data_IF_772814653282
#
_entry.id   IF_772814653282
#
_cell.length_a   1.000
_cell.length_b   1.000
_cell.length_c   1.000
_cell.angle_alpha   90.00
_cell.angle_beta   90.00
_cell.angle_gamma   90.00
#
_symmetry.space_group_name_H-M   'P 1'
#
loop_
_entity.id
_entity.type
_entity.pdbx_description
1 polymer ?
#
# COMPACT_ATOMS: atom_id res chain seq x y z
N UNK A 1 -10.24 -11.71 17.63
CA UNK A 1 -11.26 -11.75 16.46
C UNK A 1 -9.83 -11.30 15.16
N UNK A 2 -10.57 -12.31 14.00
CA UNK A 2 -10.22 -11.97 12.95
C UNK A 2 -10.23 -11.01 12.04
N UNK A 3 -8.51 -10.19 11.56
CA UNK A 3 -8.66 -9.08 11.05
C UNK A 3 -10.06 -8.66 10.05
N UNK A 4 -10.44 -8.03 10.17
CA UNK A 4 -11.71 -7.27 8.96
C UNK A 4 -10.37 -7.07 7.61
N UNK A 5 -10.95 -6.94 6.23
CA UNK A 5 -10.48 -6.62 5.35
C UNK A 5 -9.88 -5.19 5.38
N UNK A 6 -8.89 -4.83 5.05
CA UNK A 6 -7.98 -3.87 5.35
C UNK A 6 -8.66 -2.51 5.03
N UNK A 7 -8.65 -1.51 5.08
CA UNK A 7 -9.03 -0.33 4.62
C UNK A 7 -7.94 0.68 4.10
N UNK A 8 -8.09 1.12 2.62
CA UNK A 8 -6.79 1.72 2.06
C UNK A 8 -7.31 3.01 2.05
N UNK A 9 -6.49 4.34 1.61
CA UNK A 9 -6.37 5.33 1.94
C UNK A 9 -5.72 6.16 0.92
N UNK A 10 -5.34 6.82 -0.19
CA UNK A 10 -4.76 7.54 -0.92
C UNK A 10 -4.86 8.85 0.15
N UNK A 11 -3.33 9.07 0.94
CA UNK A 11 -3.35 9.76 2.52
C UNK A 11 -2.47 11.36 1.22
N UNK A 12 -2.20 11.32 0.69
CA UNK A 12 -1.01 12.23 -0.02
C UNK A 12 -0.87 11.96 -1.60
N UNK A 13 -1.10 12.57 -2.56
CA UNK A 13 -0.30 12.68 -3.89
C UNK A 13 -0.08 13.65 -4.61
N UNK A 14 1.08 13.39 -5.15
CA UNK A 14 1.51 14.24 -5.80
C UNK A 14 1.77 14.14 -7.97
N UNK A 15 2.34 14.91 -8.29
CA UNK A 15 2.38 14.67 -9.71
C UNK A 15 3.57 13.36 -10.33
N UNK A 16 4.24 12.69 -9.13
CA UNK A 16 5.69 12.31 -9.05
C UNK A 16 5.35 10.92 -7.88
N UNK A 17 4.46 11.05 -7.04
CA UNK A 17 4.39 9.81 -6.08
C UNK A 17 2.87 9.87 -5.12
N UNK A 18 2.45 8.87 -4.51
CA UNK A 18 1.44 8.84 -3.67
C UNK A 18 1.71 8.12 -2.47
N UNK A 19 1.06 8.52 -1.18
CA UNK A 19 1.30 8.34 -0.22
C UNK A 19 0.31 7.35 0.15
N UNK A 20 0.66 5.84 0.33
CA UNK A 20 -0.64 5.05 0.52
C UNK A 20 -0.99 4.67 1.98
N UNK A 21 -1.94 4.31 2.77
CA UNK A 21 -1.71 4.24 3.83
C UNK A 21 -3.04 2.76 4.31
N UNK A 22 -2.89 1.82 4.60
CA UNK A 22 -3.62 0.40 5.08
C UNK A 22 -3.94 0.73 6.59
N UNK A 23 -5.35 0.41 6.56
CA UNK A 23 -5.62 0.48 8.11
C UNK A 23 -6.63 -0.84 8.47
N UNK A 24 -6.02 -1.29 9.62
CA UNK A 24 -6.78 -2.72 10.08
C UNK A 24 -6.98 -2.28 11.17
N UNK A 25 -8.74 -2.69 11.64
CA UNK A 25 -8.78 -2.59 12.89
C UNK A 25 -9.18 -3.80 13.90
N UNK A 26 -9.38 -3.76 15.14
CA UNK A 26 -9.55 -4.58 16.31
C UNK A 26 -9.45 -6.08 15.98
N UNK A 27 -8.25 -6.15 15.66
CA UNK A 27 -7.48 -7.38 14.96
C UNK A 27 -6.89 -8.62 16.74
N UNK A 28 -7.33 -9.58 16.65
CA UNK A 28 -6.37 -9.66 17.64
C UNK A 28 -6.23 -11.77 17.06
N UNK A 29 -5.39 -12.57 17.24
CA UNK A 29 -4.03 -11.91 17.37
C UNK A 29 -3.42 -10.65 16.48
N UNK A 30 -2.15 -10.50 16.69
CA UNK A 30 -1.60 -8.81 16.38
C UNK A 30 -1.59 -9.34 14.69
N UNK A 31 -2.49 -8.89 13.73
CA UNK A 31 -1.63 -9.10 12.33
C UNK A 31 -0.53 -8.05 11.60
N UNK A 32 0.32 -9.28 10.93
CA UNK A 32 1.12 -8.39 9.97
C UNK A 32 1.19 -7.93 9.01
N UNK A 33 1.67 -6.33 8.47
CA UNK A 33 0.95 -5.90 6.90
C UNK A 33 2.14 -5.82 6.30
N UNK A 34 1.80 -5.79 5.11
CA UNK A 34 2.72 -5.74 4.26
C UNK A 34 1.72 -4.45 2.55
N UNK A 35 2.97 -4.03 2.07
CA UNK A 35 2.20 -3.73 0.31
C UNK A 35 3.10 -4.41 -0.43
N UNK A 36 2.01 -4.56 -1.46
CA UNK A 36 2.75 -5.37 -2.55
C UNK A 36 2.70 -4.18 -3.89
N UNK A 37 3.12 -4.46 -4.79
CA UNK A 37 2.46 -4.21 -6.39
C UNK A 37 1.84 -5.12 -6.98
N UNK A 38 1.49 -4.65 -8.31
CA UNK A 38 0.75 -6.32 -9.28
C UNK A 38 1.64 -7.44 -9.23
N UNK A 39 3.01 -7.21 -9.54
CA UNK A 39 4.08 -8.19 -10.01
C UNK A 39 4.04 -9.05 -8.20
N UNK A 40 3.62 -8.69 -7.12
CA UNK A 40 3.55 -9.44 -6.12
C UNK A 40 5.00 -9.21 -5.53
N UNK A 41 5.78 -7.79 -5.87
CA UNK A 41 6.90 -7.60 -5.08
C UNK A 41 6.19 -6.66 -3.88
N UNK A 42 6.95 -6.81 -2.71
CA UNK A 42 6.68 -6.80 -1.45
C UNK A 42 7.58 -4.62 -1.47
N UNK A 43 6.67 -4.24 -0.87
CA UNK A 43 7.29 -2.44 -1.18
C UNK A 43 7.63 -1.90 0.32
N UNK A 44 8.48 -0.95 0.22
CA UNK A 44 8.96 -0.58 1.38
C UNK A 44 7.99 0.21 1.84
N UNK A 45 7.55 0.09 3.43
CA UNK A 45 7.41 0.74 4.50
C UNK A 45 7.61 1.50 5.55
N UNK A 46 6.84 2.33 5.90
CA UNK A 46 6.92 3.11 6.87
C UNK A 46 7.22 2.10 8.42
N UNK A 47 7.52 2.72 9.71
CA UNK A 47 7.35 1.81 10.69
C UNK A 47 5.78 2.01 11.04
N UNK A 48 5.49 0.64 10.61
CA UNK A 48 4.11 0.45 11.65
C UNK A 48 2.71 1.36 12.39
N UNK A 49 1.77 1.81 12.91
CA UNK A 49 1.61 2.80 13.93
C UNK A 49 0.53 1.78 14.57
N UNK A 50 1.22 1.24 15.43
CA UNK A 50 0.43 0.15 16.17
C UNK A 50 -0.16 0.98 17.54
N UNK A 51 -1.91 0.77 17.76
CA UNK A 51 -2.29 1.07 18.95
C UNK A 51 -3.21 -0.36 19.37
N UNK A 52 -3.16 -0.44 21.72
CA UNK A 52 -3.97 -1.49 21.32
C UNK A 52 -5.10 -1.11 22.21
N UNK A 53 -6.27 -1.84 22.34
CA UNK A 53 -7.10 -1.32 23.46
C UNK A 53 -7.97 -2.88 23.47
N UNK A 54 -7.75 -2.91 24.84
CA UNK A 54 -8.97 -4.36 25.09
C UNK A 54 -8.20 -5.54 24.55
N UNK A 55 -7.08 -5.39 24.23
CA UNK A 55 -6.26 -6.60 23.83
C UNK A 55 -6.47 -7.04 22.13
N UNK A 56 -7.11 -5.91 22.03
CA UNK A 56 -7.30 -5.76 20.30
C UNK A 56 -6.38 -4.60 19.74
N UNK A 57 -5.39 -4.72 18.40
CA UNK A 57 -4.75 -3.74 17.54
C UNK A 57 -5.19 -3.19 16.42
N UNK A 58 -4.78 -2.14 16.38
CA UNK A 58 -5.42 -1.62 15.14
C UNK A 58 -4.03 -0.56 14.59
N UNK A 59 -3.57 -1.25 13.45
CA UNK A 59 -2.82 -0.86 12.91
C UNK A 59 -2.59 -0.25 11.15
N UNK A 60 -1.96 1.18 11.28
CA UNK A 60 -1.63 1.43 10.13
C UNK A 60 -0.13 1.33 9.79
N UNK A 61 -0.29 1.13 8.43
CA UNK A 61 1.10 0.70 7.65
C UNK A 61 1.39 1.58 6.15
N UNK A 62 2.02 2.74 6.34
CA UNK A 62 2.38 3.38 4.96
C UNK A 62 3.32 3.04 4.23
N UNK A 63 2.80 3.74 2.76
CA UNK A 63 4.43 3.97 1.93
C UNK A 63 4.08 4.55 0.97
N UNK A 64 4.90 5.08 0.20
CA UNK A 64 5.24 6.07 -0.79
C UNK A 64 5.26 5.28 -2.36
N UNK A 65 4.66 5.40 -3.32
CA UNK A 65 4.56 4.90 -4.48
C UNK A 65 4.78 5.82 -5.74
N UNK A 66 5.36 5.70 -6.09
CA UNK A 66 5.86 5.88 -7.35
C UNK A 66 5.63 6.26 -9.30
N UNK A 67 5.02 4.74 -9.16
CA UNK A 67 4.51 4.48 -10.45
C UNK A 67 2.75 4.03 -10.57
N UNK A 68 2.47 4.34 -11.66
CA UNK A 68 0.88 4.41 -11.84
C UNK A 68 0.92 2.33 -11.88
N UNK A 69 0.25 1.81 -10.87
CA UNK A 69 -0.02 0.20 -10.71
C UNK A 69 -1.50 0.44 -9.46
N UNK A 70 -1.50 -1.30 -9.51
CA UNK A 70 -2.27 -1.60 -8.76
C UNK A 70 -1.93 -2.13 -7.45
N UNK A 71 -1.90 -1.67 -6.38
CA UNK A 71 -1.27 -1.85 -4.91
C UNK A 71 -2.06 -2.67 -3.88
N UNK A 72 -1.34 -3.50 -2.97
CA UNK A 72 -2.13 -4.29 -2.64
C UNK A 72 -1.71 -4.35 -0.81
N UNK A 73 -2.52 -4.23 0.17
CA UNK A 73 -1.92 -4.52 1.18
C UNK A 73 -2.48 -5.82 1.62
N UNK A 74 -1.73 -6.64 2.49
CA UNK A 74 -2.31 -8.00 2.78
C UNK A 74 -1.72 -7.77 3.93
N UNK A 75 -2.87 -8.56 4.98
CA UNK A 75 -2.71 -8.55 6.40
C UNK A 75 -3.08 -10.15 7.10
N UNK A 76 -2.19 -10.32 7.72
CA UNK A 76 -1.74 -11.74 7.82
C UNK A 76 -2.00 -12.09 9.59
N UNK A 77 -2.65 -13.18 10.17
CA UNK A 77 -2.59 -13.17 11.49
C UNK A 77 -1.96 -14.74 10.97
N UNK A 78 -0.75 -15.20 11.48
CA UNK A 78 -0.23 -16.37 11.28
C UNK A 78 -0.61 -17.65 12.55
N UNK A 79 -1.00 -17.44 13.50
CA UNK A 79 -1.25 -17.75 14.62
C UNK A 79 -3.12 -18.05 14.51
N UNK A 80 -3.88 -18.00 13.80
CA UNK A 80 -5.02 -18.10 13.95
C UNK A 80 -5.45 -18.36 11.90
N UNK A 81 -4.11 -18.47 11.27
CA UNK A 81 -4.28 -19.19 9.70
C UNK A 81 -5.24 -18.34 9.09
N UNK A 82 -5.24 -16.95 9.64
CA UNK A 82 -6.22 -15.87 8.73
C UNK A 82 -5.38 -14.91 7.99
N UNK A 83 -6.07 -14.98 6.64
CA UNK A 83 -5.25 -13.91 5.72
C UNK A 83 -6.73 -12.90 5.45
N UNK A 84 -6.36 -11.77 4.93
CA UNK A 84 -7.33 -10.77 4.12
C UNK A 84 -6.47 -9.67 3.74
N UNK A 85 -7.20 -8.98 2.44
CA UNK A 85 -5.83 -8.14 1.87
C UNK A 85 -6.86 -7.14 1.51
N UNK A 86 -6.50 -6.10 0.17
CA UNK A 86 -7.52 -5.07 -0.14
C UNK A 86 -6.58 -4.10 -1.01
N UNK A 87 -6.83 -4.07 -2.36
CA UNK A 87 -6.20 -3.38 -3.85
C UNK A 87 -6.90 -1.84 -4.00
N UNK A 88 -5.83 -1.12 -4.30
CA UNK A 88 -6.28 -0.22 -5.04
C UNK A 88 -5.55 0.01 -5.92
N UNK A 89 -5.54 0.89 -6.97
CA UNK A 89 -5.36 1.62 -8.09
C UNK A 89 -4.80 3.03 -7.97
N UNK A 90 -3.64 2.91 -8.29
CA UNK A 90 -2.78 4.34 -8.32
C UNK A 90 -2.22 4.68 -9.68
N UNK A 91 -2.81 6.29 -10.05
CA UNK A 91 -2.56 7.47 -10.80
C UNK A 91 -1.63 8.42 -10.93
N UNK A 92 0.01 7.75 -11.62
CA UNK A 92 0.84 8.57 -11.13
C UNK A 92 1.16 9.62 -12.78
N UNK A 93 0.91 11.09 -12.85
CA UNK A 93 0.75 11.33 -13.95
C UNK A 93 2.22 11.69 -14.18
N UNK A 94 3.36 11.38 -13.65
CA UNK A 94 4.90 11.91 -14.07
C UNK A 94 5.32 11.09 -15.18
N UNK A 95 5.02 10.27 -15.68
CA UNK A 95 5.72 8.94 -16.70
C UNK A 95 4.88 8.66 -17.71
N UNK A 96 3.82 9.34 -17.66
CA UNK A 96 3.50 9.44 -19.74
C UNK A 96 4.56 10.99 -20.24
N UNK A 97 5.39 9.80 -21.20
CA UNK A 97 6.26 10.81 -22.06
C UNK A 97 7.92 11.13 -21.58
N UNK A 98 8.57 10.11 -21.73
CA UNK A 98 10.09 9.87 -21.73
C UNK A 98 10.28 8.79 -23.22
N UNK A 99 9.10 8.58 -23.87
CA UNK A 99 9.41 7.57 -25.15
C UNK A 99 8.58 7.77 -26.32
N UNK A 100 9.39 9.03 -26.62
CA UNK A 100 9.00 9.40 -28.23
C UNK A 100 10.08 10.77 -28.52
N UNK A 101 10.30 10.54 -29.32
CA UNK A 101 11.11 11.34 -30.60
C UNK A 101 12.22 12.43 -29.40
N UNK A 102 13.53 12.42 -29.65
CA UNK A 102 14.40 13.32 -29.87
C UNK A 102 15.20 13.00 -31.25
N UNK A 103 14.65 12.82 -32.71
CA UNK A 103 15.11 12.23 -33.39
C UNK A 103 15.20 13.70 -34.08
N UNK A 104 16.48 14.30 -35.37
CA UNK A 104 17.02 14.95 -36.29
C UNK A 104 16.24 16.91 -35.83
N UNK A 105 16.88 18.05 -35.91
CA UNK A 105 16.22 19.27 -35.88
C UNK A 105 17.27 19.36 -36.94
N UNK A 106 17.53 19.40 -38.45
CA UNK A 106 18.24 19.87 -39.52
C UNK A 106 18.05 21.62 -39.43
N UNK A 107 18.76 22.00 -38.84
CA UNK A 107 19.30 23.72 -39.05
C UNK A 107 19.88 24.11 -40.29
#
# INVERSE_FOLDING_TARGET
GAALKPYLTVVDQTKDQAQLQCEVRGAFPKPELHWEDRAGNILPAEKPKESEKGGRYDIILQTIVTKTDNYRCNATQKEINHQTDAETYVYIHGRILKDRTDENIPG
#
